data_IF_782316347188
#
_entry.id   IF_782316347188
#
_cell.length_a   1.000
_cell.length_b   1.000
_cell.length_c   1.000
_cell.angle_alpha   90.00
_cell.angle_beta   90.00
_cell.angle_gamma   90.00
#
_symmetry.space_group_name_H-M   'P 1'
#
loop_
_entity.id
_entity.type
_entity.pdbx_description
1 polymer ?
#
# COMPACT_ATOMS: atom_id res chain seq x y z
N UNK A 1 2.36 -5.72 16.17
CA UNK A 1 3.35 -4.13 15.26
C UNK A 1 2.55 -3.99 14.26
N UNK A 2 2.83 -2.08 14.40
CA UNK A 2 2.01 -1.26 13.32
C UNK A 2 3.19 -0.50 12.75
N UNK A 3 3.10 -0.87 11.13
CA UNK A 3 3.79 -0.23 10.29
C UNK A 3 3.25 1.27 9.21
N UNK A 4 4.17 1.61 8.67
CA UNK A 4 3.32 2.90 7.92
C UNK A 4 3.80 2.95 6.53
N UNK A 5 3.12 3.46 5.50
CA UNK A 5 3.41 3.89 4.45
C UNK A 5 2.64 5.06 4.04
N UNK A 6 3.56 6.24 3.38
CA UNK A 6 2.86 7.48 3.11
C UNK A 6 2.90 7.20 1.46
N UNK A 7 1.86 8.47 0.84
CA UNK A 7 1.74 8.15 -0.84
C UNK A 7 1.53 9.43 -0.74
N UNK A 8 2.40 9.98 -1.52
CA UNK A 8 2.42 11.71 -2.56
C UNK A 8 2.02 12.81 -1.99
N UNK A 9 1.95 12.98 -0.77
CA UNK A 9 2.42 14.32 0.26
C UNK A 9 3.86 14.79 -0.05
N UNK A 10 3.70 15.97 0.02
CA UNK A 10 4.97 17.12 0.54
C UNK A 10 5.49 17.35 2.00
N UNK A 11 4.74 16.94 2.98
CA UNK A 11 4.82 17.37 4.19
C UNK A 11 3.81 16.70 4.95
N UNK A 12 4.06 15.94 6.46
CA UNK A 12 3.15 15.08 7.28
C UNK A 12 2.92 16.27 7.93
N UNK A 13 1.36 16.18 8.51
CA UNK A 13 0.38 16.23 9.27
C UNK A 13 0.85 16.67 10.49
N UNK A 14 0.78 18.12 10.88
CA UNK A 14 1.58 18.62 11.92
C UNK A 14 1.05 17.97 12.97
N UNK A 15 -0.31 17.59 13.35
CA UNK A 15 -1.10 17.39 14.22
C UNK A 15 -0.70 15.36 14.25
N UNK A 16 -1.24 14.81 13.25
CA UNK A 16 -0.78 13.56 13.20
C UNK A 16 0.59 13.10 13.22
N UNK A 17 1.63 13.42 13.26
CA UNK A 17 2.95 12.99 12.36
C UNK A 17 3.84 13.15 13.91
N UNK A 18 3.52 14.00 14.74
CA UNK A 18 4.42 13.35 16.38
C UNK A 18 3.44 12.43 16.84
N UNK A 19 2.17 11.23 16.40
CA UNK A 19 1.58 10.66 17.62
C UNK A 19 1.51 9.82 17.16
N UNK A 20 1.52 9.41 15.66
CA UNK A 20 2.17 8.73 14.67
C UNK A 20 4.05 8.33 14.99
N UNK A 21 4.71 9.01 14.73
CA UNK A 21 6.78 8.79 15.43
C UNK A 21 6.69 8.01 16.74
N UNK A 22 5.34 8.30 17.57
CA UNK A 22 4.97 7.42 19.30
C UNK A 22 4.70 6.59 18.95
N UNK A 23 3.99 5.91 18.29
CA UNK A 23 3.31 4.63 18.59
C UNK A 23 3.39 3.85 17.11
N UNK A 24 4.41 3.90 15.75
CA UNK A 24 4.20 3.20 14.97
C UNK A 24 6.12 2.47 15.43
N UNK A 25 6.12 1.40 14.23
CA UNK A 25 7.28 0.51 14.58
C UNK A 25 8.32 1.77 14.03
N UNK A 26 9.56 2.05 14.34
CA UNK A 26 10.98 2.23 13.67
C UNK A 26 10.72 2.45 12.09
N UNK A 27 10.39 1.23 12.01
CA UNK A 27 10.99 0.76 10.25
C UNK A 27 9.42 0.96 9.39
N UNK A 28 9.74 1.88 8.11
CA UNK A 28 8.65 2.47 7.79
C UNK A 28 9.22 1.70 6.46
N UNK A 29 7.69 1.30 5.76
CA UNK A 29 7.95 0.37 3.97
C UNK A 29 8.45 1.65 2.79
N UNK A 30 8.68 1.48 2.02
CA UNK A 30 8.85 2.12 1.06
C UNK A 30 8.22 1.53 -0.44
N UNK A 31 7.47 2.26 -1.48
CA UNK A 31 7.43 1.17 -2.71
C UNK A 31 7.24 2.36 -4.10
N UNK A 32 7.85 1.41 -5.07
CA UNK A 32 7.35 2.14 -6.26
C UNK A 32 6.02 2.17 -7.14
N UNK A 33 6.06 3.27 -7.52
CA UNK A 33 4.80 3.54 -8.30
C UNK A 33 4.04 2.06 -9.05
N UNK A 34 5.48 1.41 -9.87
CA UNK A 34 5.07 0.15 -10.14
C UNK A 34 4.44 -0.76 -9.64
N UNK A 35 5.37 -0.93 -8.45
CA UNK A 35 4.67 -1.87 -7.35
C UNK A 35 3.06 -1.62 -7.26
N UNK A 36 2.79 -0.82 -6.93
CA UNK A 36 2.05 0.06 -6.36
C UNK A 36 0.70 -0.69 -7.49
N UNK A 37 0.93 -0.48 -8.83
CA UNK A 37 0.15 -0.77 -9.73
C UNK A 37 -0.32 -2.14 -9.76
N UNK A 38 0.88 -2.94 -9.68
CA UNK A 38 0.94 -4.13 -9.66
C UNK A 38 0.40 -4.88 -8.62
N UNK A 39 0.17 -4.66 -7.52
CA UNK A 39 -0.57 -4.61 -6.55
C UNK A 39 -1.89 -4.04 -6.43
N UNK A 40 -2.30 -3.26 -7.08
CA UNK A 40 -3.72 -2.90 -7.65
C UNK A 40 -4.40 -3.84 -8.57
N UNK A 41 -3.50 -4.54 -9.37
CA UNK A 41 -3.64 -5.48 -10.88
C UNK A 41 -4.06 -6.83 -9.65
N UNK A 42 -3.12 -6.77 -8.91
CA UNK A 42 -3.64 -8.10 -7.95
C UNK A 42 -4.42 -8.46 -7.21
N UNK A 43 -4.92 -6.76 -6.53
CA UNK A 43 -6.28 -7.09 -5.48
C UNK A 43 -7.39 -7.13 -6.58
N UNK A 44 -7.17 -7.08 -7.92
CA UNK A 44 -8.52 -7.28 -8.52
C UNK A 44 -8.59 -8.79 -9.35
N UNK A 45 -7.42 -8.89 -9.97
CA UNK A 45 -7.58 -10.59 -10.44
C UNK A 45 -7.71 -11.31 -9.05
N UNK A 46 -6.92 -11.59 -8.08
CA UNK A 46 -7.10 -12.53 -6.93
C UNK A 46 -8.57 -12.10 -6.18
N UNK A 47 -8.30 -10.93 -4.96
CA UNK A 47 -9.34 -10.31 -4.45
C UNK A 47 -10.56 -10.33 -4.73
N UNK A 48 -10.81 -9.52 -5.73
CA UNK A 48 -12.27 -8.98 -6.53
C UNK A 48 -11.95 -7.61 -6.14
N UNK A 49 -11.44 -7.09 -5.68
CA UNK A 49 -11.50 -5.95 -5.28
C UNK A 49 -10.71 -4.58 -6.14
N UNK A 50 -11.37 -3.31 -6.65
CA UNK A 50 -11.76 -2.51 -7.45
C UNK A 50 -10.39 -1.16 -6.22
N UNK A 51 -9.60 -1.20 -6.82
CA UNK A 51 -8.33 -0.75 -5.88
C UNK A 51 -7.77 1.10 -6.74
N UNK A 52 -7.94 1.94 -5.31
CA UNK A 52 -7.08 3.19 -7.02
C UNK A 52 -5.78 2.50 -6.45
N UNK A 53 -4.28 3.08 -7.46
CA UNK A 53 -3.16 3.27 -7.50
C UNK A 53 -2.77 2.94 -5.80
N UNK A 54 -2.81 4.33 -5.05
CA UNK A 54 -2.44 4.80 -3.69
C UNK A 54 -2.93 3.82 -3.01
N UNK A 55 -4.25 3.03 -2.89
CA UNK A 55 -4.20 2.12 -2.33
C UNK A 55 -3.81 0.58 -2.32
N UNK A 56 -2.73 0.34 -3.63
CA UNK A 56 -1.94 -0.45 -3.30
C UNK A 56 -1.33 -0.51 -3.05
N UNK A 57 -0.39 0.08 -1.80
CA UNK A 57 0.81 0.89 -1.28
C UNK A 57 1.06 -0.17 -0.18
N UNK A 58 0.25 -0.47 0.50
CA UNK A 58 0.09 -1.84 1.92
C UNK A 58 0.25 -3.15 1.19
N UNK A 59 -0.61 -3.27 0.17
CA UNK A 59 -0.38 -4.74 -0.34
C UNK A 59 0.86 -4.73 -1.45
N UNK A 60 1.46 -3.84 -1.87
CA UNK A 60 2.54 -3.86 -2.54
C UNK A 60 3.65 -3.70 -1.86
N UNK A 61 3.58 -3.25 -0.64
CA UNK A 61 4.69 -3.35 0.58
C UNK A 61 4.89 -5.01 0.96
N UNK A 62 3.18 -5.44 1.12
CA UNK A 62 3.57 -6.70 2.06
C UNK A 62 4.24 -7.95 0.39
N UNK A 63 4.01 -8.16 -0.27
CA UNK A 63 3.78 -8.46 -1.09
C UNK A 63 5.30 -8.67 -1.92
N UNK A 64 6.24 -7.39 -2.00
CA UNK A 64 7.14 -6.94 -2.16
C UNK A 64 8.53 -7.42 -1.12
N UNK A 65 8.03 -7.44 0.16
CA UNK A 65 9.12 -6.68 1.45
C UNK A 65 8.92 -7.70 2.72
N UNK A 66 7.49 -8.60 1.95
CA UNK A 66 7.22 -9.44 3.75
C UNK A 66 8.44 -10.30 4.17
N UNK A 67 9.56 -10.12 3.72
CA UNK A 67 10.79 -11.12 4.06
C UNK A 67 11.41 -9.83 5.09
N UNK A 68 11.57 -8.46 5.23
CA UNK A 68 11.56 -7.42 5.92
C UNK A 68 11.06 -7.79 7.63
N UNK A 69 10.02 -8.25 7.63
CA UNK A 69 9.06 -8.29 9.01
C UNK A 69 9.36 -9.81 9.60
N UNK A 70 9.59 -9.14 10.97
CA UNK A 70 9.81 -10.24 12.14
C UNK A 70 9.55 -11.62 11.70
N UNK A 71 9.85 -12.78 11.47
CA UNK A 71 9.72 -14.17 11.03
C UNK A 71 8.54 -14.32 12.52
N UNK A 72 8.73 -14.21 13.51
CA UNK A 72 7.46 -14.23 14.42
C UNK A 72 6.04 -14.04 14.13
N UNK A 73 6.03 -13.08 12.98
CA UNK A 73 4.41 -12.80 12.44
C UNK A 73 4.07 -13.35 11.57
N UNK A 74 3.18 -14.00 12.13
CA UNK A 74 2.07 -15.03 11.40
C UNK A 74 0.97 -14.61 11.05
N UNK A 75 0.13 -13.48 11.59
CA UNK A 75 -0.93 -12.38 10.42
C UNK A 75 -0.50 -11.31 10.73
N UNK A 76 -0.80 -10.80 9.19
CA UNK A 76 -0.86 -9.69 9.13
C UNK A 76 -2.67 -9.12 8.63
N UNK A 77 -2.85 -7.57 9.11
CA UNK A 77 -3.68 -7.33 8.38
C UNK A 77 -3.31 -5.75 7.90
N UNK A 78 -3.50 -5.65 6.48
CA UNK A 78 -3.49 -4.33 5.50
C UNK A 78 -4.72 -3.78 5.59
N UNK A 79 -4.74 -2.61 5.22
CA UNK A 79 -6.00 -1.35 5.02
C UNK A 79 -5.55 -1.04 3.74
N UNK A 80 -6.98 -1.06 3.02
CA UNK A 80 -6.61 -1.03 1.13
C UNK A 80 -7.30 0.24 2.10
N UNK A 81 -7.15 1.61 1.52
CA UNK A 81 -7.70 2.59 2.01
C UNK A 81 -8.70 3.14 1.13
N UNK A 82 -8.90 2.68 -0.28
CA UNK A 82 -9.61 3.47 -1.06
C UNK A 82 -9.89 2.87 -2.59
N UNK A 83 -11.11 2.61 -3.27
CA UNK A 83 -11.06 1.80 -4.35
C UNK A 83 -11.48 3.23 -5.71
N UNK A 84 -11.67 4.77 -5.50
CA UNK A 84 -12.09 5.66 -6.27
C UNK A 84 -11.05 5.57 -7.73
N UNK A 85 -11.06 5.04 -8.62
CA UNK A 85 -10.36 5.03 -9.74
C UNK A 85 -11.63 5.05 -11.05
N UNK A 86 -10.99 5.42 -12.12
CA UNK A 86 -11.68 6.13 -13.11
C UNK A 86 -11.76 4.68 -14.00
N UNK A 87 -13.03 4.44 -14.56
CA UNK A 87 -13.08 2.76 -15.05
C UNK A 87 -11.72 3.12 -16.24
N UNK A 88 -11.79 4.16 -16.84
CA UNK A 88 -10.57 4.36 -18.28
C UNK A 88 -9.42 3.80 -17.78
N UNK A 89 -9.20 4.22 -16.23
CA UNK A 89 -7.49 4.03 -15.84
C UNK A 89 -7.26 2.65 -15.44
N UNK A 90 -8.35 2.04 -15.18
CA UNK A 90 -8.82 0.52 -14.89
C UNK A 90 -8.23 -0.20 -15.96
N UNK A 91 -8.54 0.07 -17.60
CA UNK A 91 -8.51 -0.20 -18.54
C UNK A 91 -6.98 -0.28 -19.32
N UNK A 92 -6.10 0.80 -18.97
CA UNK A 92 -4.53 1.10 -18.95
C UNK A 92 -3.93 0.34 -18.32
N UNK A 93 -4.42 -0.41 -17.25
CA UNK A 93 -3.54 -1.18 -16.73
C UNK A 93 -3.24 -2.73 -16.58
N UNK A 94 -4.33 -2.64 -17.64
CA UNK A 94 -4.43 -4.49 -18.27
C UNK A 94 -4.03 -4.54 -19.52
N UNK A 95 -3.73 -2.89 -20.17
CA UNK A 95 -3.12 -2.98 -21.59
C UNK A 95 -2.01 -3.24 -21.32
N UNK A 96 -1.00 -2.89 -21.16
CA UNK A 96 0.19 -3.60 -20.85
C UNK A 96 0.59 -5.54 -20.85
N UNK A 97 0.46 -6.11 -21.76
CA UNK A 97 1.55 -7.45 -22.12
C UNK A 97 2.23 -6.86 -23.24
#
# INVERSE_FOLDING_TARGET
>A
MKYILACRSQQCGMLTFPIMCSLIEKHVFTVSDQIMIDAARFAFEHLKLVTEMSAGLSLGALLSQYQQLDANIRNIAIIISGGNVDPDDLLLWHQKQ
#
